data_IF_614237935778
#
_entry.id   IF_614237935778
#
_cell.length_a   1.000
_cell.length_b   1.000
_cell.length_c   1.000
_cell.angle_alpha   90.00
_cell.angle_beta   90.00
_cell.angle_gamma   90.00
#
_symmetry.space_group_name_H-M   'P 1'
#
loop_
_entity.id
_entity.type
_entity.pdbx_description
1 polymer ?
#
# COMPACT_ATOMS: atom_id res chain seq x y z
N UNK A 1 -3.45 52.94 -0.76
CA UNK A 1 -2.02 52.34 0.88
C UNK A 1 -0.79 51.47 0.04
N UNK A 2 -0.04 51.99 1.47
CA UNK A 2 1.65 51.50 0.85
C UNK A 2 1.79 49.91 0.72
N UNK A 3 2.91 49.72 0.48
CA UNK A 3 3.56 48.45 0.03
C UNK A 3 3.90 48.38 1.44
N UNK A 4 3.70 46.53 1.88
CA UNK A 4 4.98 46.29 2.77
C UNK A 4 5.63 45.56 2.64
N UNK A 5 6.82 45.83 3.13
CA UNK A 5 8.55 45.38 3.01
C UNK A 5 8.33 44.16 3.64
N UNK A 6 9.06 42.71 2.30
CA UNK A 6 9.92 41.96 2.99
C UNK A 6 11.16 42.15 4.14
N UNK A 7 10.97 41.08 4.87
CA UNK A 7 12.20 40.85 5.68
C UNK A 7 12.18 39.74 5.82
N UNK A 8 13.22 39.51 5.00
CA UNK A 8 14.34 38.27 5.28
C UNK A 8 15.02 38.45 6.73
N UNK A 9 14.85 37.74 7.42
CA UNK A 9 15.89 37.87 8.78
C UNK A 9 16.83 35.67 8.38
N UNK A 10 17.87 35.92 7.91
CA UNK A 10 18.74 35.34 8.01
C UNK A 10 19.35 35.31 9.63
N UNK A 11 19.78 34.32 9.88
CA UNK A 11 20.68 34.20 11.60
C UNK A 11 21.27 33.08 11.64
N UNK A 12 22.25 33.35 11.11
CA UNK A 12 23.51 32.20 11.70
C UNK A 12 23.74 31.75 13.01
N UNK A 13 24.49 30.59 13.40
CA UNK A 13 25.09 30.02 14.53
C UNK A 13 25.79 30.84 15.28
N UNK A 14 25.67 30.81 16.72
CA UNK A 14 26.36 31.13 17.56
C UNK A 14 26.17 29.81 18.39
N UNK A 15 27.45 28.75 18.63
CA UNK A 15 28.07 27.81 19.49
C UNK A 15 28.40 28.67 20.36
N UNK A 16 27.74 28.12 21.96
CA UNK A 16 28.12 28.31 23.42
C UNK A 16 27.91 26.51 23.98
N UNK A 17 29.35 26.03 24.11
CA UNK A 17 30.01 25.17 24.72
C UNK A 17 28.99 24.98 26.33
N UNK A 18 28.37 24.56 26.79
CA UNK A 18 28.33 23.58 27.37
C UNK A 18 28.23 22.32 27.33
N UNK A 19 29.73 21.83 28.42
CA UNK A 19 30.04 20.48 27.45
C UNK A 19 28.73 19.79 28.88
N UNK A 20 27.63 19.20 28.38
CA UNK A 20 26.73 18.20 28.81
C UNK A 20 28.06 16.85 28.67
N UNK A 21 27.80 15.85 29.67
CA UNK A 21 28.43 14.66 29.52
C UNK A 21 27.77 14.08 28.15
N UNK A 22 28.68 13.53 27.02
CA UNK A 22 28.06 12.58 26.55
C UNK A 22 27.46 12.00 26.94
N UNK A 23 25.64 11.58 26.92
CA UNK A 23 25.60 10.40 26.64
C UNK A 23 26.49 8.81 26.26
N UNK A 24 26.59 7.98 27.05
CA UNK A 24 27.15 6.71 26.98
C UNK A 24 26.91 5.98 25.25
N UNK A 25 27.51 6.26 24.76
CA UNK A 25 27.20 5.30 23.11
C UNK A 25 25.94 5.10 22.25
N UNK A 26 26.65 5.51 21.16
CA UNK A 26 25.81 5.52 20.17
C UNK A 26 25.61 4.00 19.90
N UNK A 27 25.50 2.98 20.72
CA UNK A 27 25.18 1.76 20.15
C UNK A 27 23.89 1.00 19.53
N UNK A 28 24.22 0.52 18.13
CA UNK A 28 22.75 -0.65 17.88
C UNK A 28 22.13 -1.09 18.66
N UNK A 29 20.87 -0.95 18.01
CA UNK A 29 19.79 -1.56 18.74
C UNK A 29 19.99 -3.18 19.25
N UNK A 30 19.95 -4.06 20.28
CA UNK A 30 20.21 -5.43 19.85
C UNK A 30 19.03 -6.08 19.95
N UNK A 31 19.24 -7.27 19.20
CA UNK A 31 17.74 -7.71 19.33
C UNK A 31 16.73 -8.18 20.48
N UNK A 32 17.59 -8.84 21.63
CA UNK A 32 17.01 -8.46 22.65
C UNK A 32 16.41 -7.13 23.17
N UNK A 33 16.88 -6.07 22.46
CA UNK A 33 15.69 -4.64 22.60
C UNK A 33 14.57 -4.40 22.27
N UNK A 34 14.33 -5.81 21.41
CA UNK A 34 13.24 -5.36 20.03
C UNK A 34 12.21 -6.33 20.87
N UNK A 35 12.44 -7.98 20.86
CA UNK A 35 11.74 -8.83 21.73
C UNK A 35 12.36 -9.34 22.45
N UNK A 36 12.04 -10.42 24.04
CA UNK A 36 12.58 -10.95 24.93
C UNK A 36 12.81 -12.48 23.96
N UNK A 37 11.90 -12.70 22.86
CA UNK A 37 12.05 -14.23 22.36
C UNK A 37 11.61 -14.29 20.80
N UNK A 38 12.30 -15.18 20.37
CA UNK A 38 11.98 -15.44 18.49
C UNK A 38 11.63 -17.00 18.38
N UNK A 39 10.59 -17.63 17.41
CA UNK A 39 10.38 -18.76 17.71
C UNK A 39 9.81 -18.87 16.50
N UNK A 40 10.60 -19.98 15.73
CA UNK A 40 10.19 -20.48 13.74
C UNK A 40 9.53 -21.20 13.67
N UNK A 41 8.61 -20.98 12.91
CA UNK A 41 7.61 -22.31 12.78
C UNK A 41 7.73 -22.26 10.99
N UNK A 42 7.69 -23.21 10.35
CA UNK A 42 7.89 -23.36 9.15
C UNK A 42 6.43 -24.18 8.15
N UNK A 43 5.75 -24.00 7.55
CA UNK A 43 5.25 -24.82 6.69
C UNK A 43 5.67 -25.02 4.99
N UNK A 44 5.51 -25.92 5.30
CA UNK A 44 5.75 -26.80 3.39
C UNK A 44 4.59 -26.74 2.83
N UNK A 45 4.31 -26.61 1.19
CA UNK A 45 3.19 -26.77 0.11
C UNK A 45 2.56 -28.14 0.04
N UNK A 46 3.72 -29.06 0.74
CA UNK A 46 3.33 -30.81 1.07
C UNK A 46 2.76 -30.72 1.85
N UNK A 47 2.06 -29.75 2.85
CA UNK A 47 1.84 -29.63 4.30
C UNK A 47 2.33 -30.02 5.46
N UNK A 48 3.68 -30.13 4.90
CA UNK A 48 4.50 -30.62 5.97
C UNK A 48 4.99 -29.67 7.12
N UNK A 49 5.01 -29.52 8.35
CA UNK A 49 5.72 -28.30 9.04
C UNK A 49 6.94 -29.59 9.89
N UNK A 50 8.05 -29.01 9.44
CA UNK A 50 9.37 -29.90 9.65
C UNK A 50 9.87 -28.79 11.18
N UNK A 51 10.52 -29.41 12.12
CA UNK A 51 11.09 -29.04 12.93
C UNK A 51 12.47 -28.02 12.63
N UNK A 52 12.67 -26.76 12.87
CA UNK A 52 13.95 -26.05 12.64
C UNK A 52 14.36 -25.68 14.13
N UNK A 53 15.81 -25.48 14.17
CA UNK A 53 16.12 -25.27 15.38
C UNK A 53 17.12 -24.49 15.54
N UNK A 54 17.50 -23.85 16.44
CA UNK A 54 18.66 -22.01 16.41
C UNK A 54 19.34 -22.78 17.66
N UNK A 55 20.78 -22.20 17.11
CA UNK A 55 21.88 -21.90 18.11
C UNK A 55 21.97 -21.33 18.36
N UNK A 56 21.05 -20.23 18.45
CA UNK A 56 21.10 -18.55 19.11
C UNK A 56 21.78 -17.65 18.26
N UNK A 57 21.77 -16.87 18.23
CA UNK A 57 22.09 -15.26 17.82
C UNK A 57 23.80 -15.57 17.50
N UNK A 58 24.13 -14.95 16.20
CA UNK A 58 25.51 -14.77 15.37
C UNK A 58 25.40 -13.37 15.03
N UNK A 59 26.42 -13.03 15.85
CA UNK A 59 27.16 -11.43 15.17
C UNK A 59 27.51 -11.15 13.96
N UNK A 60 27.31 -10.59 13.00
CA UNK A 60 27.28 -10.63 11.51
C UNK A 60 27.86 -9.21 11.55
N UNK A 61 28.13 -8.83 10.53
CA UNK A 61 28.84 -7.50 9.62
C UNK A 61 28.92 -6.16 10.49
N UNK A 62 29.50 -5.41 10.41
CA UNK A 62 29.47 -3.90 10.65
C UNK A 62 29.40 -2.92 9.60
N UNK A 63 29.11 -1.71 9.65
CA UNK A 63 28.94 -0.83 8.43
C UNK A 63 28.49 0.53 8.63
N UNK A 64 28.66 1.15 7.78
CA UNK A 64 27.76 2.20 7.75
C UNK A 64 26.81 2.89 6.41
N UNK A 65 26.25 3.25 6.16
CA UNK A 65 25.32 3.81 5.04
C UNK A 65 24.51 4.84 5.85
N UNK A 66 23.35 5.01 4.79
CA UNK A 66 22.57 6.80 4.99
C UNK A 66 21.62 6.71 6.08
N UNK A 67 21.64 5.34 7.17
CA UNK A 67 20.89 5.47 8.27
C UNK A 67 21.53 4.94 9.26
N UNK A 68 22.87 5.37 9.19
CA UNK A 68 24.08 5.46 10.32
C UNK A 68 24.71 4.50 9.98
N UNK A 69 25.15 4.08 11.27
CA UNK A 69 26.20 3.04 12.05
C UNK A 69 25.41 1.73 11.98
N UNK A 70 25.53 0.56 11.58
CA UNK A 70 24.79 -0.48 11.92
C UNK A 70 25.93 -1.81 12.36
N UNK A 71 25.14 -2.46 12.86
CA UNK A 71 25.70 -3.87 13.09
C UNK A 71 24.52 -5.09 12.76
N UNK A 72 24.91 -6.38 12.21
CA UNK A 72 23.70 -7.18 11.38
C UNK A 72 24.06 -7.97 12.53
N UNK A 73 22.85 -8.87 13.07
CA UNK A 73 22.55 -9.88 13.86
C UNK A 73 21.76 -11.22 13.07
N UNK A 74 22.27 -12.58 13.09
CA UNK A 74 21.80 -13.39 12.53
C UNK A 74 21.34 -14.50 13.24
N UNK A 75 20.28 -14.97 12.98
CA UNK A 75 19.57 -16.13 13.68
C UNK A 75 19.31 -16.75 12.96
N UNK A 76 20.01 -18.03 12.55
CA UNK A 76 20.15 -19.16 11.45
C UNK A 76 18.86 -20.22 12.30
N UNK A 77 18.50 -20.69 10.98
CA UNK A 77 17.43 -21.93 11.78
C UNK A 77 17.56 -22.85 11.07
N UNK A 78 17.81 -24.19 11.88
CA UNK A 78 18.27 -25.55 9.95
C UNK A 78 17.46 -26.74 10.64
N UNK A 79 17.01 -27.64 9.71
CA UNK A 79 16.32 -28.24 10.00
C UNK A 79 17.07 -29.46 10.52
N UNK A 80 16.40 -30.74 11.21
CA UNK A 80 17.19 -31.90 11.28
C UNK A 80 18.42 -32.39 10.63
N UNK A 81 18.00 -32.70 9.24
CA UNK A 81 18.76 -33.61 8.06
C UNK A 81 20.14 -31.80 7.70
N UNK A 82 20.07 -30.85 8.00
CA UNK A 82 20.81 -29.95 7.95
C UNK A 82 20.78 -29.25 6.13
N UNK A 83 19.79 -29.74 5.93
CA UNK A 83 19.08 -29.84 4.40
C UNK A 83 18.49 -28.38 3.81
N UNK A 84 17.78 -27.80 4.85
CA UNK A 84 17.04 -26.53 4.48
C UNK A 84 17.61 -25.53 6.14
N UNK A 85 17.37 -24.44 5.37
CA UNK A 85 17.87 -23.09 6.50
C UNK A 85 17.00 -22.34 6.22
N UNK A 86 16.78 -21.30 7.26
CA UNK A 86 16.30 -19.97 7.15
C UNK A 86 16.94 -19.14 8.32
N UNK A 87 17.55 -17.82 7.79
CA UNK A 87 18.31 -17.27 8.29
C UNK A 87 16.96 -15.63 8.86
N UNK A 88 16.80 -15.46 10.35
CA UNK A 88 16.20 -14.23 10.46
C UNK A 88 17.37 -13.15 10.56
N UNK A 89 17.58 -12.27 9.81
CA UNK A 89 18.61 -11.27 9.67
C UNK A 89 18.21 -10.15 10.31
N UNK A 90 18.46 -9.32 10.93
CA UNK A 90 18.95 -8.18 11.91
C UNK A 90 20.01 -7.11 11.43
N UNK A 91 19.28 -5.98 10.60
CA UNK A 91 20.24 -4.69 10.36
C UNK A 91 19.73 -3.86 11.40
N UNK A 92 20.84 -3.67 12.68
CA UNK A 92 20.40 -2.58 14.01
C UNK A 92 21.05 -2.07 13.64
N UNK A 93 20.43 -0.54 14.12
CA UNK A 93 21.35 1.01 14.14
C UNK A 93 21.07 1.32 15.11
N UNK A 94 21.29 2.79 15.61
CA UNK A 94 21.09 3.33 17.16
C UNK A 94 19.07 3.12 17.36
N UNK A 95 18.42 3.88 16.44
CA UNK A 95 16.93 3.41 16.44
C UNK A 95 16.46 2.86 15.62
N UNK A 96 16.82 2.23 14.65
CA UNK A 96 16.14 1.53 13.55
C UNK A 96 16.76 0.13 13.93
N UNK A 97 15.65 -1.01 13.77
CA UNK A 97 16.18 -2.26 13.18
C UNK A 97 15.04 -2.63 11.89
N UNK A 98 16.27 -3.05 10.52
CA UNK A 98 15.39 -3.91 9.42
C UNK A 98 15.66 -5.47 9.41
N UNK A 99 14.40 -5.79 9.19
CA UNK A 99 14.65 -7.32 9.30
C UNK A 99 14.34 -8.23 8.15
N UNK A 100 15.45 -9.27 7.74
CA UNK A 100 15.29 -9.76 6.90
C UNK A 100 15.23 -11.53 7.10
N UNK A 101 14.70 -11.89 6.15
CA UNK A 101 14.64 -13.68 6.00
C UNK A 101 14.56 -13.76 4.68
N UNK A 102 15.95 -14.83 5.25
CA UNK A 102 16.79 -15.86 4.14
C UNK A 102 16.50 -16.79 4.25
N UNK A 103 15.92 -17.79 3.06
CA UNK A 103 15.23 -19.05 2.84
C UNK A 103 16.10 -19.70 1.82
N UNK A 104 16.40 -21.05 2.65
CA UNK A 104 17.03 -22.25 1.72
C UNK A 104 16.97 -23.39 2.04
N UNK A 105 15.71 -23.89 0.90
CA UNK A 105 15.12 -24.94 0.95
C UNK A 105 15.95 -26.07 0.46
N UNK A 106 15.88 -27.18 1.05
CA UNK A 106 16.39 -29.03 0.20
C UNK A 106 15.69 -28.73 -1.00
N UNK A 107 16.88 -29.00 -2.33
CA UNK A 107 16.44 -29.11 -3.87
C UNK A 107 17.17 -30.67 -4.12
N UNK A 108 16.11 -31.22 -4.77
CA UNK A 108 16.95 -32.45 -5.17
C UNK A 108 15.76 -32.79 -6.20
N UNK A 109 16.76 -33.18 -7.45
CA UNK A 109 15.92 -32.54 -9.06
C UNK A 109 15.45 -34.42 -9.15
N UNK A 110 16.18 -35.39 -9.05
CA UNK A 110 15.75 -37.03 -8.65
C UNK A 110 14.80 -36.98 -7.52
N UNK A 111 15.00 -36.16 -6.39
CA UNK A 111 14.18 -36.58 -5.01
C UNK A 111 13.43 -35.53 -4.49
N UNK A 112 13.09 -35.29 -3.34
CA UNK A 112 12.55 -34.31 -2.90
C UNK A 112 12.98 -32.70 -2.73
N UNK A 113 12.04 -32.04 -3.36
CA UNK A 113 12.28 -30.65 -3.13
C UNK A 113 10.79 -30.16 -1.99
N UNK A 114 12.12 -28.90 -1.58
CA UNK A 114 11.15 -28.44 -0.92
C UNK A 114 10.62 -27.04 -0.97
N UNK A 115 9.26 -26.29 -0.37
CA UNK A 115 8.73 -24.86 -0.95
C UNK A 115 7.95 -24.68 0.12
N UNK A 116 7.98 -23.16 0.67
CA UNK A 116 7.24 -22.42 1.08
C UNK A 116 5.59 -22.63 1.12
N UNK A 117 4.72 -22.89 1.61
CA UNK A 117 3.01 -22.61 1.53
C UNK A 117 3.01 -21.61 1.12
N UNK A 118 2.27 -21.11 0.25
CA UNK A 118 2.33 -19.64 -0.12
C UNK A 118 1.16 -19.14 0.74
N UNK A 119 0.52 -19.42 2.12
CA UNK A 119 0.05 -18.67 2.70
C UNK A 119 0.36 -19.23 4.25
N UNK A 120 1.12 -18.39 5.13
CA UNK A 120 1.57 -18.26 6.30
C UNK A 120 2.86 -20.09 6.48
N UNK A 121 3.80 -19.48 5.07
CA UNK A 121 4.88 -20.65 4.94
C UNK A 121 6.01 -20.12 5.78
N UNK A 122 5.78 -19.10 6.88
CA UNK A 122 6.66 -18.56 8.09
C UNK A 122 5.70 -18.32 8.76
N UNK A 123 5.73 -18.34 10.34
CA UNK A 123 5.43 -17.98 11.43
C UNK A 123 6.92 -17.34 12.29
N UNK A 124 6.88 -16.34 12.04
CA UNK A 124 7.84 -15.84 13.45
C UNK A 124 7.00 -15.32 14.80
N UNK A 125 6.68 -16.37 15.78
CA UNK A 125 6.51 -15.63 16.88
C UNK A 125 7.67 -14.93 17.94
N UNK A 126 6.93 -14.14 18.33
CA UNK A 126 7.82 -13.24 19.56
C UNK A 126 7.35 -12.83 20.78
N UNK A 127 7.38 -12.27 21.60
CA UNK A 127 7.06 -12.18 23.15
C UNK A 127 6.34 -10.83 22.98
N UNK A 128 6.14 -9.86 23.97
CA UNK A 128 6.04 -8.55 24.00
C UNK A 128 7.38 -7.52 24.00
N UNK A 129 7.06 -6.59 23.36
CA UNK A 129 8.08 -5.70 23.03
C UNK A 129 8.88 -5.50 24.21
N UNK A 130 10.15 -5.42 23.93
CA UNK A 130 11.02 -5.38 24.94
C UNK A 130 10.67 -3.70 26.16
N UNK A 131 10.46 -3.46 27.36
CA UNK A 131 10.23 -3.10 28.51
C UNK A 131 8.65 -2.69 29.04
N UNK A 132 8.44 -1.90 29.78
CA UNK A 132 7.40 -1.91 30.53
C UNK A 132 6.38 -1.46 29.65
N UNK A 133 5.33 -2.04 28.68
CA UNK A 133 4.52 -1.93 27.83
C UNK A 133 3.10 -0.91 28.64
N UNK A 134 3.17 0.20 27.77
CA UNK A 134 2.05 1.20 28.14
C UNK A 134 0.79 0.86 27.31
N UNK A 135 1.00 0.67 25.89
CA UNK A 135 -0.36 0.34 25.19
C UNK A 135 0.33 0.42 23.54
N UNK A 136 -0.43 -0.26 22.88
CA UNK A 136 -0.81 0.00 21.72
C UNK A 136 -1.08 0.14 20.27
N UNK A 137 -1.36 0.74 19.42
CA UNK A 137 -1.70 0.66 18.36
C UNK A 137 -1.44 -0.02 17.22
N UNK A 138 -2.78 -0.64 16.62
CA UNK A 138 -2.40 -1.15 15.32
C UNK A 138 -3.56 -0.50 14.08
N UNK A 139 -2.97 -0.84 12.86
CA UNK A 139 -3.73 -0.44 12.01
C UNK A 139 -3.62 -2.03 11.19
N UNK A 140 -4.64 -2.60 10.99
CA UNK A 140 -5.36 -4.04 10.43
C UNK A 140 -5.94 -3.45 9.43
N UNK A 141 -5.59 -5.10 8.15
CA UNK A 141 -6.42 -4.76 6.78
C UNK A 141 -7.08 -5.62 6.63
N UNK A 142 -8.56 -5.67 6.45
CA UNK A 142 -9.55 -6.40 6.56
C UNK A 142 -10.59 -6.51 6.76
N UNK A 143 -11.15 -5.03 7.12
CA UNK A 143 -12.28 -4.18 7.71
C UNK A 143 -13.21 -4.67 6.37
N UNK A 144 -13.92 -4.66 6.14
CA UNK A 144 -14.85 -5.10 4.84
C UNK A 144 -13.90 -5.50 3.60
N UNK A 145 -12.85 -6.45 3.78
CA UNK A 145 -12.14 -7.13 2.50
C UNK A 145 -10.88 -6.38 2.91
N UNK A 146 -11.08 -5.19 2.15
CA UNK A 146 -9.96 -3.69 1.74
C UNK A 146 -9.41 -3.00 2.63
N UNK A 147 -10.39 -2.53 3.54
CA UNK A 147 -10.27 -1.29 4.47
C UNK A 147 -9.33 -1.93 5.63
N UNK A 148 -8.79 -0.47 6.29
CA UNK A 148 -7.53 -0.77 7.01
C UNK A 148 -8.52 0.37 8.12
N UNK A 149 -8.14 -0.66 9.46
CA UNK A 149 -9.01 0.00 10.70
C UNK A 149 -8.19 0.00 12.00
N UNK A 150 -7.74 1.55 12.86
CA UNK A 150 -6.99 1.52 14.18
C UNK A 150 -8.08 0.34 15.07
N UNK A 151 -7.06 -0.35 15.89
CA UNK A 151 -7.13 -0.95 17.03
C UNK A 151 -6.04 -0.60 18.39
N UNK A 152 -7.30 -0.35 19.24
CA UNK A 152 -6.42 -0.04 20.57
C UNK A 152 -6.24 -1.12 21.63
N UNK A 153 -5.21 -1.48 22.01
CA UNK A 153 -4.99 -2.22 23.19
C UNK A 153 -3.89 -1.92 24.53
N UNK A 154 -3.67 -2.67 25.17
CA UNK A 154 -2.88 -2.96 26.43
C UNK A 154 -1.43 -3.98 26.23
N UNK A 155 -1.62 -4.68 25.07
CA UNK A 155 -0.73 -6.11 24.27
C UNK A 155 -0.67 -6.24 23.39
N UNK A 156 0.29 -6.75 22.92
CA UNK A 156 0.80 -6.94 21.68
C UNK A 156 -0.40 -8.47 21.57
N UNK A 157 -0.96 -9.48 22.32
CA UNK A 157 -1.53 -10.72 22.61
C UNK A 157 -2.80 -10.47 21.74
N UNK A 158 -3.29 -9.37 21.53
CA UNK A 158 -4.38 -8.50 21.33
C UNK A 158 -4.67 -8.07 19.46
N UNK A 159 -3.25 -7.83 19.05
CA UNK A 159 -3.44 -8.09 17.93
C UNK A 159 -4.77 -8.63 17.08
N UNK A 160 -5.29 -7.97 16.00
CA UNK A 160 -6.24 -8.47 15.29
C UNK A 160 -5.40 -8.91 14.08
N UNK A 161 -6.09 -10.05 13.30
CA UNK A 161 -5.04 -10.52 12.16
C UNK A 161 -4.91 -9.58 10.94
N UNK A 162 -3.63 -9.68 10.28
CA UNK A 162 -3.78 -8.49 8.71
C UNK A 162 -3.31 -7.52 9.61
N UNK A 163 -2.86 -7.75 10.53
CA UNK A 163 -2.20 -5.91 11.47
C UNK A 163 -1.04 -5.39 10.67
N UNK A 164 -0.97 -4.68 9.75
CA UNK A 164 0.24 -4.08 8.80
C UNK A 164 1.02 -2.96 9.50
N UNK A 165 0.58 -2.14 10.25
CA UNK A 165 1.54 -1.31 11.19
C UNK A 165 1.30 -1.30 12.80
N UNK A 166 2.42 -1.00 13.40
CA UNK A 166 2.00 -1.55 14.99
C UNK A 166 3.01 -0.69 15.48
N UNK A 167 2.12 0.49 16.72
CA UNK A 167 2.61 1.17 16.95
C UNK A 167 2.80 1.12 18.84
N UNK A 168 3.58 1.29 19.61
CA UNK A 168 3.63 1.08 20.65
C UNK A 168 4.79 1.76 21.35
N UNK A 169 3.81 2.17 23.12
CA UNK A 169 4.89 3.07 24.08
C UNK A 169 5.18 1.54 24.97
N UNK A 170 6.63 1.74 25.29
CA UNK A 170 7.39 1.16 26.69
C UNK A 170 8.02 2.46 26.88
N UNK A 171 8.49 1.76 28.25
CA UNK A 171 9.15 2.69 28.99
C UNK A 171 9.19 4.35 28.88
N UNK A 172 8.25 4.99 28.36
CA UNK A 172 8.02 6.33 27.98
C UNK A 172 8.85 6.51 26.90
N UNK A 173 8.78 5.65 25.37
CA UNK A 173 8.83 5.73 24.28
C UNK A 173 8.48 5.31 23.42
N UNK A 174 8.16 5.50 22.02
CA UNK A 174 7.41 5.13 20.81
C UNK A 174 8.02 3.58 20.26
N UNK A 175 7.69 3.18 19.42
CA UNK A 175 8.32 2.78 18.73
C UNK A 175 7.75 2.13 17.29
N UNK A 176 7.37 2.73 16.25
CA UNK A 176 6.73 2.54 14.82
C UNK A 176 7.42 1.12 14.50
N UNK A 177 6.72 -0.27 13.97
CA UNK A 177 7.17 -1.06 13.01
C UNK A 177 6.07 -1.39 11.94
N UNK A 178 6.59 -1.32 10.87
CA UNK A 178 5.90 -1.48 9.53
C UNK A 178 6.36 -2.70 9.01
N UNK A 179 5.35 -4.02 9.36
CA UNK A 179 5.48 -5.48 8.49
C UNK A 179 5.46 -4.65 7.15
N UNK A 180 6.09 -5.56 6.47
CA UNK A 180 6.96 -5.23 4.80
C UNK A 180 6.03 -6.75 4.09
N UNK A 181 5.31 -5.80 2.74
CA UNK A 181 5.24 -6.26 1.37
C UNK A 181 6.52 -6.08 0.65
N UNK A 182 7.10 -7.10 0.63
CA UNK A 182 8.74 -7.11 -0.02
C UNK A 182 8.14 -7.48 -1.65
N UNK A 183 8.60 -7.68 -2.20
CA UNK A 183 8.88 -8.43 -3.72
C UNK A 183 7.97 -9.52 -3.83
N UNK A 184 8.33 -10.47 -2.59
CA UNK A 184 7.52 -11.91 -2.67
C UNK A 184 6.80 -12.13 -1.38
N UNK A 185 7.68 -11.78 -0.30
CA UNK A 185 6.97 -11.78 0.97
C UNK A 185 5.73 -11.25 1.23
N UNK A 186 4.29 -11.43 1.51
CA UNK A 186 3.83 -10.58 2.76
C UNK A 186 3.58 -10.63 3.96
N UNK A 187 3.87 -9.85 4.41
CA UNK A 187 4.31 -9.94 6.13
C UNK A 187 3.07 -9.35 7.04
N UNK A 188 2.38 -10.12 7.68
CA UNK A 188 1.46 -9.38 8.58
C UNK A 188 1.41 -10.00 9.77
N UNK A 189 0.89 -9.37 10.92
CA UNK A 189 0.91 -9.51 12.34
C UNK A 189 -0.63 -9.98 12.83
N UNK A 190 -0.59 -10.70 13.84
CA UNK A 190 -1.23 -11.08 14.55
C UNK A 190 -0.96 -11.51 16.06
N UNK A 191 -2.00 -11.01 17.25
CA UNK A 191 -1.56 -11.93 18.43
C UNK A 191 -1.36 -13.32 18.64
N UNK A 192 -1.10 -14.25 19.28
CA UNK A 192 -0.78 -15.32 19.94
C UNK A 192 -1.01 -15.63 21.24
N UNK A 193 -1.63 -14.60 22.31
CA UNK A 193 -1.44 -15.08 23.42
C UNK A 193 -0.83 -14.89 24.54
N UNK A 194 0.70 -14.84 23.49
CA UNK A 194 1.52 -14.30 24.65
C UNK A 194 2.47 -13.29 24.08
N UNK A 195 2.37 -12.57 23.03
CA UNK A 195 3.24 -12.00 22.87
C UNK A 195 2.01 -11.67 21.08
N UNK A 196 2.93 -11.74 20.33
CA UNK A 196 2.51 -12.03 18.71
C UNK A 196 3.07 -12.40 17.32
N UNK A 197 2.71 -13.02 16.07
CA UNK A 197 3.60 -13.64 15.18
C UNK A 197 3.57 -12.41 14.13
N UNK A 198 4.78 -12.84 13.39
CA UNK A 198 4.66 -12.84 11.81
C UNK A 198 4.44 -13.46 11.01
N UNK A 199 3.20 -13.08 10.36
CA UNK A 199 2.82 -14.44 9.40
C UNK A 199 3.25 -13.54 7.71
N UNK A 200 4.29 -14.32 7.35
CA UNK A 200 4.52 -14.41 5.98
C UNK A 200 4.14 -15.29 4.71
N UNK A 201 3.88 -14.86 4.30
CA UNK A 201 3.30 -15.59 2.80
C UNK A 201 3.83 -14.79 1.54
N UNK A 202 4.56 -16.04 0.76
CA UNK A 202 4.94 -15.81 -0.41
C UNK A 202 3.76 -15.73 -1.61
N UNK A 203 2.54 -16.21 -0.98
CA UNK A 203 0.90 -15.65 -1.92
C UNK A 203 1.64 -16.52 -3.25
N UNK A 204 2.52 -17.09 -3.81
CA UNK A 204 2.52 -17.72 -4.83
C UNK A 204 2.93 -19.15 -4.62
N UNK A 205 3.38 -19.92 -5.76
CA UNK A 205 3.68 -21.19 -5.06
C UNK A 205 5.54 -21.64 -5.77
N UNK A 206 5.79 -22.15 -5.23
CA UNK A 206 7.08 -22.36 -5.29
C UNK A 206 8.22 -21.81 -4.82
N UNK A 207 8.09 -21.35 -3.99
CA UNK A 207 9.33 -20.19 -3.74
C UNK A 207 9.67 -20.93 -2.34
N UNK A 208 11.47 -20.87 -2.68
CA UNK A 208 12.61 -22.07 -1.91
C UNK A 208 13.56 -21.32 -1.59
N UNK A 209 14.43 -20.43 -2.30
CA UNK A 209 15.21 -19.71 -2.20
C UNK A 209 15.58 -17.84 -2.36
N UNK A 210 15.73 -17.29 -1.48
CA UNK A 210 15.67 -15.81 -1.66
C UNK A 210 15.65 -15.17 -0.21
N UNK A 211 16.02 -13.87 -0.27
CA UNK A 211 16.23 -13.16 1.33
C UNK A 211 15.05 -11.50 0.98
N UNK A 212 14.26 -11.23 1.97
CA UNK A 212 13.25 -10.72 1.44
C UNK A 212 13.42 -9.88 2.77
N UNK A 213 12.65 -8.27 2.95
CA UNK A 213 12.59 -7.54 3.86
C UNK A 213 11.01 -8.09 4.70
N UNK A 214 11.19 -8.51 5.83
CA UNK A 214 9.77 -8.76 6.70
C UNK A 214 9.05 -7.56 7.25
N UNK A 215 10.18 -6.66 7.97
CA UNK A 215 9.98 -5.38 8.88
C UNK A 215 10.66 -4.34 8.90
N UNK A 216 10.15 -2.96 9.23
CA UNK A 216 11.28 -2.29 9.56
C UNK A 216 10.34 -1.68 11.02
N UNK A 217 11.27 -1.40 11.85
CA UNK A 217 10.97 -0.72 13.28
C UNK A 217 11.50 0.14 13.56
N UNK A 218 10.99 1.63 14.15
CA UNK A 218 12.11 3.06 14.33
C UNK A 218 11.63 3.40 15.94
N UNK A 219 12.49 3.35 16.92
CA UNK A 219 12.39 3.98 18.10
C UNK A 219 12.62 5.38 18.28
N UNK A 220 11.64 6.12 18.76
CA UNK A 220 11.85 7.47 19.49
C UNK A 220 10.83 7.75 20.40
N UNK A 221 11.25 9.42 20.50
CA UNK A 221 10.53 10.00 21.93
C UNK A 221 9.11 10.84 21.10
N UNK A 222 8.86 11.12 20.09
CA UNK A 222 7.51 11.37 19.93
C UNK A 222 6.69 10.33 18.59
N UNK A 223 5.35 10.34 18.92
CA UNK A 223 4.78 9.12 18.10
C UNK A 223 4.52 9.27 16.46
N UNK A 224 4.52 10.99 16.20
CA UNK A 224 4.38 11.20 14.65
C UNK A 224 5.72 10.46 14.36
N UNK A 225 6.89 11.61 14.42
CA UNK A 225 7.91 11.45 14.32
C UNK A 225 8.61 10.47 13.97
N UNK A 226 8.66 9.30 14.87
CA UNK A 226 9.07 7.79 14.56
C UNK A 226 8.14 6.86 13.64
N UNK A 227 7.04 7.50 13.30
CA UNK A 227 6.23 7.20 12.03
C UNK A 227 6.60 7.42 10.71
N UNK A 228 7.17 8.81 10.75
CA UNK A 228 7.77 9.52 9.65
C UNK A 228 9.30 8.93 9.17
N UNK A 229 10.23 8.39 10.40
CA UNK A 229 11.36 7.81 10.27
C UNK A 229 11.33 6.05 10.00
N UNK A 230 10.44 5.78 10.54
CA UNK A 230 10.22 4.51 10.14
C UNK A 230 9.83 4.24 8.92
N UNK A 231 8.98 5.34 8.13
CA UNK A 231 8.70 5.21 6.81
C UNK A 231 9.78 5.76 5.71
N UNK A 232 10.67 6.41 6.24
CA UNK A 232 12.07 6.79 5.27
C UNK A 232 13.13 5.45 5.53
N UNK A 233 13.14 4.86 6.66
CA UNK A 233 13.57 3.21 7.15
C UNK A 233 13.33 2.35 6.23
N UNK A 234 12.03 2.53 5.83
CA UNK A 234 11.37 1.44 4.73
C UNK A 234 12.15 1.54 3.17
N UNK A 235 11.92 2.64 2.79
CA UNK A 235 12.25 3.22 1.47
C UNK A 235 14.04 2.93 1.74
N UNK A 236 14.80 3.09 2.56
CA UNK A 236 16.26 3.07 2.68
C UNK A 236 16.41 1.11 2.86
N UNK A 237 15.64 0.14 3.20
CA UNK A 237 16.23 -0.86 3.76
C UNK A 237 15.49 -1.69 2.34
N UNK A 238 14.73 -1.07 1.40
CA UNK A 238 14.24 -1.19 0.04
C UNK A 238 14.74 -1.07 -0.90
N UNK A 239 16.39 -0.19 -0.45
CA UNK A 239 16.89 0.54 -1.72
C UNK A 239 16.37 1.32 -2.64
N UNK A 240 15.36 2.28 -2.69
CA UNK A 240 14.04 2.98 -2.97
C UNK A 240 14.23 4.35 -2.90
N UNK A 241 14.44 5.53 -3.81
CA UNK A 241 14.16 6.73 -3.50
C UNK A 241 13.30 7.12 -2.25
N UNK A 242 13.17 8.05 -1.20
CA UNK A 242 12.85 8.24 0.17
C UNK A 242 11.12 8.88 -0.48
N UNK A 243 9.96 8.51 -0.75
CA UNK A 243 8.98 9.17 -1.90
C UNK A 243 7.76 8.76 -0.35
N UNK A 244 7.93 10.11 0.64
CA UNK A 244 7.08 10.33 1.44
C UNK A 244 5.89 11.39 1.21
N UNK A 245 4.85 11.17 1.73
CA UNK A 245 3.67 12.15 1.74
C UNK A 245 4.11 13.65 1.08
N UNK A 246 4.91 14.42 1.54
CA UNK A 246 5.50 15.35 2.21
C UNK A 246 6.29 16.18 0.91
N UNK A 247 6.87 15.14 0.47
CA UNK A 247 7.42 14.97 -0.91
C UNK A 247 6.93 14.74 -2.15
N UNK A 248 5.94 14.72 -2.34
CA UNK A 248 4.42 14.18 -3.31
C UNK A 248 3.80 15.69 -3.51
N UNK A 249 3.85 16.13 -4.59
CA UNK A 249 2.73 16.87 -5.20
C UNK A 249 1.20 16.94 -4.96
N UNK A 250 0.66 17.78 -3.81
CA UNK A 250 -0.40 17.65 -3.94
C UNK A 250 -1.40 18.36 -5.27
N UNK A 251 -2.68 17.83 -5.51
CA UNK A 251 -2.92 18.14 -6.94
C UNK A 251 -3.98 19.02 -6.31
N UNK A 252 -3.92 20.36 -7.16
CA UNK A 252 -4.52 21.86 -6.71
C UNK A 252 -6.47 21.39 -6.68
N UNK A 253 -6.69 20.74 -7.64
CA UNK A 253 -8.44 20.44 -7.76
C UNK A 253 -8.68 19.93 -6.71
N UNK A 254 -7.97 19.20 -5.88
CA UNK A 254 -8.78 18.90 -4.21
C UNK A 254 -8.47 20.10 -3.09
N UNK A 255 -7.91 21.10 -3.59
CA UNK A 255 -8.38 22.28 -2.74
C UNK A 255 -9.86 22.86 -2.80
N UNK A 256 -10.56 22.41 -3.54
CA UNK A 256 -11.90 23.00 -4.39
C UNK A 256 -12.65 21.60 -3.58
N UNK A 257 -14.05 22.49 -3.11
CA UNK A 257 -15.34 21.89 -3.29
C UNK A 257 -15.44 20.93 -4.57
N UNK A 258 -15.60 19.69 -4.62
CA UNK A 258 -16.05 18.92 -5.54
C UNK A 258 -17.36 17.91 -5.30
N UNK A 259 -17.97 17.61 -6.43
CA UNK A 259 -18.70 16.45 -6.24
C UNK A 259 -18.93 15.13 -7.01
N UNK A 260 -19.37 13.83 -6.24
CA UNK A 260 -19.00 12.73 -6.80
C UNK A 260 -20.42 12.24 -7.46
N UNK A 261 -20.30 11.58 -8.52
CA UNK A 261 -22.13 11.36 -8.95
C UNK A 261 -22.18 10.01 -8.15
N UNK A 262 -21.25 9.02 -7.48
CA UNK A 262 -21.96 8.07 -6.57
C UNK A 262 -22.87 7.82 -5.85
N UNK A 263 -23.38 8.32 -4.66
CA UNK A 263 -24.36 8.47 -4.01
C UNK A 263 -25.66 9.26 -4.58
N UNK A 264 -25.60 10.19 -5.66
CA UNK A 264 -26.54 10.41 -6.09
C UNK A 264 -27.33 9.42 -7.22
N UNK A 265 -26.51 8.46 -7.92
CA UNK A 265 -27.09 7.59 -8.93
C UNK A 265 -26.03 6.42 -9.17
N UNK A 266 -25.57 6.17 -8.14
CA UNK A 266 -24.94 4.84 -8.18
C UNK A 266 -24.20 4.33 -9.55
N UNK A 267 -24.93 3.23 -9.92
CA UNK A 267 -24.57 3.02 -11.65
C UNK A 267 -25.69 3.16 -12.72
N UNK A 268 -26.77 4.40 -12.26
CA UNK A 268 -27.92 5.07 -13.01
C UNK A 268 -26.68 6.39 -13.10
N UNK A 269 -25.82 6.61 -12.91
CA UNK A 269 -25.01 8.19 -13.64
C UNK A 269 -25.18 8.05 -15.29
N UNK A 270 -26.03 9.21 -15.29
CA UNK A 270 -26.09 9.94 -16.76
C UNK A 270 -25.91 10.86 -17.63
N UNK A 271 -25.57 11.45 -18.68
CA UNK A 271 -25.57 12.97 -18.70
C UNK A 271 -26.45 13.49 -18.56
N UNK A 272 -27.78 13.07 -18.54
CA UNK A 272 -28.90 13.78 -17.95
C UNK A 272 -28.87 14.11 -17.01
N UNK A 273 -28.80 12.91 -16.04
CA UNK A 273 -28.23 13.49 -14.15
C UNK A 273 -27.61 14.29 -13.99
N UNK A 274 -26.37 14.63 -14.86
CA UNK A 274 -25.35 14.65 -14.08
C UNK A 274 -25.54 16.24 -14.15
N UNK A 275 -26.30 16.65 -15.59
CA UNK A 275 -26.80 18.53 -15.45
C UNK A 275 -27.75 18.81 -15.31
N UNK A 276 -29.20 17.78 -14.86
CA UNK A 276 -29.87 18.37 -13.81
C UNK A 276 -29.40 18.63 -12.15
N UNK A 277 -28.16 17.71 -12.32
CA UNK A 277 -27.92 18.06 -10.51
C UNK A 277 -26.88 19.36 -10.82
N UNK A 278 -26.34 19.58 -11.83
CA UNK A 278 -25.26 20.79 -12.45
C UNK A 278 -26.38 22.61 -12.08
N UNK A 279 -27.62 21.84 -12.55
CA UNK A 279 -28.80 23.36 -12.62
C UNK A 279 -28.96 22.94 -11.27
N UNK A 280 -29.26 21.82 -10.60
CA UNK A 280 -29.59 22.63 -9.03
C UNK A 280 -28.15 23.02 -8.28
N UNK A 281 -27.39 22.26 -8.84
CA UNK A 281 -25.81 23.14 -7.40
C UNK A 281 -26.01 24.62 -8.19
N UNK A 282 -26.24 24.93 -9.39
CA UNK A 282 -25.56 26.21 -9.58
C UNK A 282 -27.11 26.90 -9.03
N UNK A 283 -27.54 26.52 -8.60
CA UNK A 283 -29.23 27.07 -8.75
C UNK A 283 -29.35 28.01 -6.78
N UNK A 284 -29.06 26.58 -6.18
CA UNK A 284 -28.69 26.77 -4.74
C UNK A 284 -27.42 27.64 -4.53
N UNK A 285 -26.15 28.09 -5.53
CA UNK A 285 -25.22 28.57 -5.72
C UNK A 285 -23.61 28.10 -4.77
N UNK A 286 -23.98 26.50 -4.82
CA UNK A 286 -22.65 25.68 -4.18
C UNK A 286 -21.49 25.93 -5.14
N UNK A 287 -19.94 26.39 -4.84
CA UNK A 287 -19.03 26.01 -5.44
C UNK A 287 -18.58 25.14 -5.54
N UNK A 288 -19.07 23.98 -6.34
CA UNK A 288 -18.46 23.10 -7.24
C UNK A 288 -17.47 23.47 -7.91
N UNK A 289 -16.16 22.87 -7.64
CA UNK A 289 -15.20 23.10 -9.14
C UNK A 289 -14.19 22.17 -9.52
N UNK A 290 -15.31 20.88 -9.26
CA UNK A 290 -14.63 20.08 -9.77
C UNK A 290 -15.98 18.71 -9.78
N UNK A 291 -15.92 17.67 -10.61
CA UNK A 291 -17.03 16.73 -10.94
C UNK A 291 -16.38 15.42 -11.19
N UNK A 292 -16.52 14.36 -10.12
CA UNK A 292 -16.40 12.80 -10.35
C UNK A 292 -17.39 12.08 -11.05
N UNK A 293 -17.56 11.59 -12.18
CA UNK A 293 -18.03 10.70 -13.00
C UNK A 293 -18.24 9.69 -12.34
N UNK A 294 -18.49 8.71 -11.38
CA UNK A 294 -18.18 7.92 -10.67
C UNK A 294 -18.71 6.45 -10.99
N UNK A 295 -18.65 5.32 -10.56
CA UNK A 295 -19.28 3.97 -11.00
C UNK A 295 -20.32 3.89 -11.88
N UNK A 296 -20.27 3.20 -13.09
CA UNK A 296 -21.36 3.28 -14.48
C UNK A 296 -21.64 3.63 -15.51
N UNK A 297 -21.12 4.83 -15.70
CA UNK A 297 -20.31 5.38 -17.04
C UNK A 297 -19.76 4.27 -18.07
N UNK A 298 -19.03 3.39 -18.03
CA UNK A 298 -18.28 2.83 -18.93
C UNK A 298 -18.97 1.40 -19.11
N UNK A 299 -18.89 0.77 -20.45
CA UNK A 299 -19.41 -0.49 -20.85
C UNK A 299 -19.13 -1.34 -20.28
N UNK A 300 -19.71 -2.57 -19.56
CA UNK A 300 -19.45 -3.71 -18.71
C UNK A 300 -20.42 -4.38 -19.26
N UNK A 301 -19.55 -5.84 -18.92
CA UNK A 301 -20.70 -7.14 -19.18
C UNK A 301 -20.26 -8.20 -18.08
N UNK A 302 -21.04 -8.13 -17.28
CA UNK A 302 -20.83 -9.50 -16.40
C UNK A 302 -19.61 -8.78 -15.31
N UNK A 303 -19.81 -7.44 -14.58
CA UNK A 303 -18.74 -6.75 -14.15
C UNK A 303 -17.11 -6.97 -14.81
N UNK A 304 -17.00 -6.80 -15.44
CA UNK A 304 -16.13 -6.91 -16.46
C UNK A 304 -16.31 -6.10 -17.76
N UNK A 305 -14.89 -5.43 -17.92
CA UNK A 305 -14.74 -3.57 -18.35
C UNK A 305 -14.71 -4.18 -19.91
N UNK A 306 -15.81 -3.55 -21.12
CA UNK A 306 -15.64 -4.06 -22.44
C UNK A 306 -14.90 -3.42 -23.21
N UNK A 307 -15.07 -1.59 -23.22
CA UNK A 307 -14.42 -0.81 -23.69
C UNK A 307 -13.78 0.12 -23.00
N UNK A 308 -12.79 0.98 -23.68
CA UNK A 308 -12.20 2.23 -23.11
C UNK A 308 -13.32 3.21 -22.94
N UNK A 309 -14.05 3.09 -23.99
CA UNK A 309 -15.29 4.56 -24.02
C UNK A 309 -16.16 4.58 -22.83
N UNK A 310 -17.01 5.37 -23.06
CA UNK A 310 -18.21 5.35 -22.45
C UNK A 310 -19.70 4.50 -23.22
N UNK A 311 -20.64 4.43 -21.85
CA UNK A 311 -21.99 3.69 -22.77
C UNK A 311 -22.33 4.63 -23.12
N UNK A 312 -22.96 4.80 -24.41
CA UNK A 312 -23.09 6.10 -25.35
C UNK A 312 -25.02 5.75 -25.35
N UNK A 313 -25.12 4.70 -24.26
CA UNK A 313 -26.65 4.81 -23.84
C UNK A 313 -27.16 5.93 -22.48
N UNK A 314 -26.30 5.72 -22.10
CA UNK A 314 -26.01 6.60 -20.98
C UNK A 314 -25.41 8.12 -21.33
N UNK A 315 -24.71 8.30 -21.90
CA UNK A 315 -24.17 9.36 -22.62
C UNK A 315 -24.34 9.85 -23.98
N UNK A 316 -25.31 10.23 -24.43
CA UNK A 316 -25.07 9.92 -25.82
C UNK A 316 -24.89 10.81 -26.88
N UNK A 317 -23.98 12.25 -25.93
CA UNK A 317 -23.05 13.33 -26.44
C UNK A 317 -21.77 12.72 -26.51
N UNK A 318 -21.53 11.67 -25.75
CA UNK A 318 -20.64 11.85 -25.07
C UNK A 318 -19.82 11.56 -23.90
N UNK A 319 -18.54 11.08 -23.03
CA UNK A 319 -17.89 12.22 -22.27
C UNK A 319 -17.67 13.70 -22.44
N UNK A 320 -17.10 13.55 -23.40
CA UNK A 320 -16.39 14.81 -24.48
C UNK A 320 -18.14 15.93 -24.42
N UNK A 321 -19.16 15.74 -25.04
CA UNK A 321 -20.42 16.54 -24.76
C UNK A 321 -20.42 16.75 -23.42
N UNK A 322 -20.81 16.42 -22.17
CA UNK A 322 -20.79 15.99 -20.93
C UNK A 322 -20.22 17.09 -20.22
N UNK A 323 -18.45 16.83 -20.66
CA UNK A 323 -17.42 17.47 -19.84
C UNK A 323 -17.20 19.02 -20.81
N UNK A 324 -17.61 19.27 -21.59
CA UNK A 324 -17.93 20.89 -22.32
C UNK A 324 -18.77 21.56 -21.62
N UNK A 325 -20.22 20.67 -21.31
CA UNK A 325 -20.93 21.45 -20.75
C UNK A 325 -20.86 21.75 -19.32
N UNK A 326 -20.49 20.93 -18.74
CA UNK A 326 -20.24 20.99 -17.11
C UNK A 326 -19.00 22.81 -16.92
N UNK A 327 -17.68 22.21 -18.02
CA UNK A 327 -16.83 23.47 -18.13
C UNK A 327 -17.81 24.78 -18.70
N UNK A 328 -18.23 24.66 -19.60
CA UNK A 328 -18.76 26.17 -20.50
C UNK A 328 -20.22 26.70 -19.48
N UNK A 329 -21.05 25.93 -18.48
CA UNK A 329 -22.46 26.44 -18.39
C UNK A 329 -22.00 26.83 -17.02
N UNK A 330 -21.41 25.43 -16.19
CA UNK A 330 -21.61 25.52 -14.78
C UNK A 330 -20.11 26.11 -13.99
N UNK A 331 -19.18 26.56 -14.38
CA UNK A 331 -17.93 26.78 -13.61
C UNK A 331 -17.00 25.80 -13.62
N UNK A 332 -17.38 24.36 -13.53
CA UNK A 332 -16.79 23.12 -13.33
C UNK A 332 -15.38 23.35 -14.11
N UNK A 333 -14.21 23.68 -13.06
CA UNK A 333 -12.73 23.36 -13.71
C UNK A 333 -12.28 22.24 -14.35
N UNK A 334 -12.41 21.25 -13.59
CA UNK A 334 -11.95 19.69 -13.63
C UNK A 334 -13.19 18.71 -13.65
N UNK A 335 -13.06 18.08 -14.71
CA UNK A 335 -13.61 16.65 -14.60
C UNK A 335 -13.11 15.47 -14.73
N UNK A 336 -13.57 14.66 -13.53
CA UNK A 336 -12.13 13.16 -13.08
C UNK A 336 -13.56 11.77 -13.51
N UNK A 337 -12.95 11.26 -13.68
CA UNK A 337 -13.93 9.39 -13.99
C UNK A 337 -13.49 8.95 -12.81
N UNK A 338 -14.25 7.64 -12.45
CA UNK A 338 -14.06 6.83 -11.71
C UNK A 338 -13.22 5.61 -12.67
N UNK A 339 -12.47 4.69 -12.46
CA UNK A 339 -12.47 3.24 -12.98
C UNK A 339 -11.92 2.25 -11.79
N UNK A 340 -11.87 0.53 -12.24
CA UNK A 340 -11.53 0.13 -11.39
C UNK A 340 -9.37 -0.07 -11.63
N UNK A 341 -8.63 -0.45 -10.35
CA UNK A 341 -7.10 -0.74 -10.82
C UNK A 341 -7.26 -1.87 -12.07
N UNK A 342 -8.33 -2.95 -11.84
CA UNK A 342 -8.47 -4.29 -11.94
C UNK A 342 -8.79 -4.39 -14.01
N UNK A 343 -9.25 -3.29 -14.43
CA UNK A 343 -10.19 -2.94 -15.58
C UNK A 343 -11.56 -2.58 -15.09
N UNK A 344 -12.14 -3.41 -14.73
CA UNK A 344 -13.52 -3.12 -13.31
C UNK A 344 -13.37 -4.31 -12.35
N UNK A 345 -14.55 -4.65 -11.54
CA UNK A 345 -14.53 -5.44 -10.91
C UNK A 345 -14.22 -6.85 -10.70
N UNK A 346 -14.35 -7.40 -11.98
CA UNK A 346 -13.95 -8.92 -12.37
C UNK A 346 -12.98 -8.97 -13.61
N UNK A 347 -12.14 -7.48 -13.31
CA UNK A 347 -11.12 -7.62 -14.44
C UNK A 347 -11.52 -7.06 -15.83
N UNK A 348 -10.97 -7.45 -17.33
CA UNK A 348 -11.79 -6.81 -18.51
C UNK A 348 -11.93 -7.97 -19.52
N UNK A 349 -13.11 -7.81 -19.89
CA UNK A 349 -14.04 -8.82 -20.96
C UNK A 349 -13.56 -9.72 -21.81
N UNK A 350 -13.34 -11.19 -22.00
CA UNK A 350 -12.53 -11.94 -22.75
C UNK A 350 -13.04 -11.74 -23.98
N UNK A 351 -14.49 -11.24 -24.36
CA UNK A 351 -14.82 -11.20 -25.50
C UNK A 351 -14.83 -9.66 -26.13
N UNK A 352 -14.71 -8.40 -24.94
CA UNK A 352 -14.89 -7.32 -25.22
C UNK A 352 -14.24 -6.79 -26.40
N UNK A 353 -13.98 -5.21 -26.77
CA UNK A 353 -13.23 -5.00 -27.81
C UNK A 353 -11.84 -4.91 -27.11
N UNK A 354 -11.68 -4.59 -25.96
CA UNK A 354 -10.17 -4.17 -25.20
C UNK A 354 -9.61 -5.57 -25.56
N UNK A 355 -9.95 -6.76 -25.15
CA UNK A 355 -9.51 -8.45 -25.10
C UNK A 355 -9.26 -8.51 -26.66
N UNK A 356 -10.22 -8.12 -27.93
CA UNK A 356 -9.52 -8.42 -29.31
C UNK A 356 -8.90 -7.48 -29.87
N UNK A 357 -8.43 -6.14 -29.46
CA UNK A 357 -7.49 -5.38 -29.91
C UNK A 357 -6.42 -5.66 -29.13
N UNK A 358 -6.34 -5.24 -27.23
CA UNK A 358 -4.88 -5.33 -27.09
C UNK A 358 -4.78 -6.29 -25.89
N UNK A 359 -4.34 -7.42 -26.58
CA UNK A 359 -4.41 -9.04 -26.10
C UNK A 359 -3.11 -8.84 -25.12
N UNK A 360 -2.35 -8.48 -25.93
CA UNK A 360 -0.61 -8.05 -25.60
C UNK A 360 -0.66 -7.18 -24.27
N UNK A 361 -1.51 -6.51 -24.08
CA UNK A 361 -1.31 -5.68 -22.68
C UNK A 361 -2.02 -6.32 -21.99
N UNK A 362 -2.56 -7.29 -21.68
CA UNK A 362 -3.55 -8.69 -20.98
C UNK A 362 -2.95 -9.59 -20.30
N UNK A 363 -3.03 -9.73 -18.79
CA UNK A 363 -2.72 -10.82 -18.27
C UNK A 363 -4.24 -11.91 -18.03
N UNK A 364 -4.05 -13.09 -17.84
CA UNK A 364 -4.57 -14.12 -17.53
C UNK A 364 -4.55 -14.57 -16.23
N UNK A 365 -5.47 -14.49 -15.30
CA UNK A 365 -5.37 -14.97 -14.02
C UNK A 365 -5.72 -16.57 -14.08
N UNK A 366 -5.55 -17.67 -12.87
CA UNK A 366 -5.93 -19.07 -13.18
C UNK A 366 -7.17 -19.36 -13.30
N UNK A 367 -8.00 -18.46 -13.29
CA UNK A 367 -9.57 -18.79 -13.69
C UNK A 367 -10.07 -18.19 -14.78
N UNK A 368 -8.82 -17.77 -15.93
CA UNK A 368 -9.12 -17.21 -16.98
C UNK A 368 -9.84 -15.68 -16.79
N UNK A 369 -9.70 -14.97 -15.82
CA UNK A 369 -10.31 -13.75 -15.94
C UNK A 369 -9.04 -12.60 -16.94
N UNK A 370 -9.86 -11.81 -17.06
CA UNK A 370 -8.36 -11.12 -18.22
C UNK A 370 -8.34 -9.43 -16.96
N UNK A 371 -7.04 -8.93 -16.50
CA UNK A 371 -6.52 -7.95 -15.86
C UNK A 371 -5.34 -7.06 -17.00
N UNK A 372 -4.79 -6.00 -16.40
CA UNK A 372 -4.40 -5.21 -16.98
C UNK A 372 -2.71 -5.97 -16.91
N UNK A 373 -1.74 -6.04 -17.82
CA UNK A 373 -0.67 -6.93 -17.03
C UNK A 373 -0.02 -6.38 -16.60
N UNK A 374 0.41 -7.33 -15.25
CA UNK A 374 1.40 -6.75 -14.09
C UNK A 374 2.73 -6.43 -14.00
N UNK A 375 3.48 -6.86 -15.77
CA UNK A 375 4.50 -6.40 -16.46
C UNK A 375 4.51 -4.66 -16.45
N UNK A 376 5.15 -3.87 -15.77
CA UNK A 376 5.09 -2.63 -15.55
C UNK A 376 5.13 -1.89 -17.32
N UNK A 377 5.84 -2.02 -18.32
CA UNK A 377 5.94 -1.72 -19.26
C UNK A 377 4.43 -2.13 -20.37
N UNK A 378 4.25 -3.49 -20.09
CA UNK A 378 2.87 -3.81 -21.03
C UNK A 378 1.61 -3.34 -19.78
N UNK A 379 1.75 -3.18 -18.45
CA UNK A 379 0.30 -2.59 -18.24
C UNK A 379 0.44 -1.20 -18.37
N UNK A 380 1.62 -0.60 -18.74
CA UNK A 380 1.57 1.11 -18.83
C UNK A 380 1.11 0.99 -20.47
N UNK A 381 1.27 0.23 -21.35
CA UNK A 381 0.03 0.54 -22.50
C UNK A 381 -1.12 0.25 -22.81
N UNK A 382 -1.70 -0.58 -21.71
CA UNK A 382 -2.88 -0.50 -21.28
C UNK A 382 -3.57 0.89 -20.61
N UNK A 383 -2.92 0.89 -19.83
CA UNK A 383 -3.35 2.61 -19.17
C UNK A 383 -3.03 3.60 -20.30
N UNK A 384 -2.05 3.95 -20.76
CA UNK A 384 -1.56 5.28 -21.76
C UNK A 384 -2.87 4.68 -22.61
N UNK A 385 -3.29 3.46 -23.72
CA UNK A 385 -4.38 3.63 -24.27
C UNK A 385 -5.73 4.06 -23.84
N UNK A 386 -6.16 3.78 -22.88
CA UNK A 386 -7.43 3.99 -21.52
C UNK A 386 -7.44 5.89 -21.11
N UNK A 387 -6.29 6.06 -20.65
CA UNK A 387 -6.17 7.11 -20.05
C UNK A 387 -5.77 8.61 -21.40
N UNK A 388 -5.37 7.80 -22.38
CA UNK A 388 -5.18 8.85 -23.69
C UNK A 388 -6.41 9.40 -24.41
N UNK A 389 -7.14 7.86 -24.22
CA UNK A 389 -8.58 8.71 -24.76
C UNK A 389 -9.41 9.37 -23.63
N UNK A 390 -9.57 8.86 -22.57
CA UNK A 390 -10.11 9.81 -21.31
C UNK A 390 -9.79 11.65 -21.40
N UNK A 391 -8.72 11.57 -21.57
CA UNK A 391 -8.21 13.14 -21.73
C UNK A 391 -8.49 13.74 -22.80
N UNK A 392 -8.35 12.76 -23.78
CA UNK A 392 -9.10 13.62 -25.52
C UNK A 392 -10.64 13.43 -25.40
N UNK A 393 -11.01 13.10 -24.34
CA UNK A 393 -12.46 13.70 -23.92
C UNK A 393 -12.75 14.73 -23.20
N UNK A 394 -11.47 15.20 -22.32
CA UNK A 394 -11.52 16.98 -21.59
C UNK A 394 -11.35 16.05 -19.85
N UNK A 395 -11.26 14.89 -19.68
CA UNK A 395 -11.09 14.37 -18.55
C UNK A 395 -9.62 15.12 -17.77
N UNK A 396 -9.75 15.58 -16.68
CA UNK A 396 -8.71 16.03 -15.92
C UNK A 396 -7.76 15.13 -14.40
N UNK A 397 -8.98 14.39 -14.26
CA UNK A 397 -8.50 13.37 -13.45
C UNK A 397 -9.09 12.36 -13.14
N UNK A 398 -8.26 11.10 -12.21
CA UNK A 398 -9.13 9.90 -11.81
C UNK A 398 -9.08 9.31 -10.63
N UNK A 399 -10.07 9.24 -10.31
CA UNK A 399 -10.47 8.31 -9.10
C UNK A 399 -10.37 6.53 -9.84
N UNK A 400 -9.07 5.97 -8.89
CA UNK A 400 -8.51 4.27 -9.59
C UNK A 400 -9.50 3.51 -7.77
N UNK A 401 -10.42 2.61 -8.09
CA UNK A 401 -10.70 1.89 -6.88
C UNK A 401 -10.12 0.50 -7.25
N UNK A 402 -10.39 -0.29 -6.16
CA UNK A 402 -10.11 -2.00 -6.44
C UNK A 402 -8.67 -2.11 -6.29
N UNK A 403 -7.65 -1.12 -5.55
CA UNK A 403 -6.51 -1.53 -5.51
C UNK A 403 -5.98 -2.94 -4.96
N UNK A 404 -6.71 -2.67 -3.65
CA UNK A 404 -6.29 -4.36 -2.80
C UNK A 404 -6.93 -5.79 -2.88
N UNK A 405 -8.21 -5.64 -3.38
CA UNK A 405 -8.17 -6.75 -4.79
C UNK A 405 -7.48 -7.59 -5.35
N UNK A 406 -6.11 -6.85 -5.61
CA UNK A 406 -5.35 -7.52 -6.88
C UNK A 406 -5.01 -8.81 -6.05
N UNK A 407 -4.88 -9.31 -5.20
CA UNK A 407 -4.31 -10.55 -4.60
C UNK A 407 -5.29 -11.46 -5.03
N UNK A 408 -6.53 -11.35 -5.21
CA UNK A 408 -7.29 -12.49 -5.78
C UNK A 408 -7.28 -12.48 -7.22
N UNK A 409 -5.91 -12.04 -7.94
CA UNK A 409 -6.18 -11.94 -9.68
C UNK A 409 -4.89 -12.91 -9.20
N UNK A 410 -3.81 -12.31 -8.90
CA UNK A 410 -2.40 -12.65 -8.76
C UNK A 410 -2.36 -13.64 -7.85
N UNK A 411 -2.80 -14.16 -6.45
CA UNK A 411 -2.42 -15.41 -5.94
C UNK A 411 -2.13 -16.59 -6.53
N UNK A 412 -0.84 -17.27 -6.16
CA UNK A 412 -1.05 -18.53 -6.48
C UNK A 412 -0.41 -18.31 -8.15
N UNK A 413 0.36 -17.21 -8.37
CA UNK A 413 0.59 -17.40 -9.97
C UNK A 413 1.53 -15.96 -10.09
N UNK A 414 1.68 -15.12 -9.64
CA UNK A 414 3.12 -13.76 -9.52
C UNK A 414 2.84 -13.46 -7.97
N UNK A 415 4.38 -13.25 -7.54
CA UNK A 415 4.57 -12.77 -6.52
C UNK A 415 3.29 -11.05 -6.36
N UNK A 416 3.00 -11.24 -5.33
CA UNK A 416 2.16 -10.06 -5.02
C UNK A 416 2.67 -8.86 -4.92
N UNK A 417 4.02 -8.58 -4.23
CA UNK A 417 4.78 -7.18 -4.13
C UNK A 417 4.94 -6.77 -5.45
N UNK A 418 5.13 -8.00 -6.36
CA UNK A 418 6.30 -7.63 -7.37
C UNK A 418 4.89 -7.04 -8.73
N UNK A 419 3.48 -7.59 -8.17
CA UNK A 419 2.65 -7.38 -9.36
C UNK A 419 2.29 -5.85 -8.78
N UNK A 420 1.79 -5.66 -7.43
CA UNK A 420 1.43 -4.42 -7.42
C UNK A 420 2.47 -3.33 -7.18
N UNK A 421 3.94 -3.61 -7.68
CA UNK A 421 4.56 -2.23 -8.10
C UNK A 421 4.54 -2.51 -9.59
N UNK A 422 4.63 -3.54 -10.18
CA UNK A 422 4.53 -2.98 -11.65
C UNK A 422 3.08 -2.36 -12.01
N UNK A 423 2.04 -2.92 -11.79
CA UNK A 423 0.74 -2.48 -12.09
C UNK A 423 0.46 -0.97 -11.54
N UNK A 424 1.16 -0.49 -10.56
CA UNK A 424 1.27 1.32 -9.98
C UNK A 424 2.45 2.06 -10.64
N UNK A 425 3.26 1.51 -11.05
CA UNK A 425 4.22 2.02 -12.14
C UNK A 425 3.41 2.33 -13.16
N UNK A 426 3.25 1.50 -13.90
CA UNK A 426 2.50 1.95 -15.18
C UNK A 426 1.23 2.47 -15.14
N UNK A 427 0.07 2.78 -14.10
CA UNK A 427 -0.45 3.34 -13.61
C UNK A 427 -0.33 4.84 -13.29
N UNK A 428 0.81 4.87 -12.85
CA UNK A 428 1.25 6.21 -12.01
C UNK A 428 1.78 7.16 -13.15
N UNK A 429 3.08 6.61 -14.03
CA UNK A 429 3.00 6.99 -15.11
C UNK A 429 2.03 7.41 -16.69
N UNK A 430 0.80 6.65 -16.32
CA UNK A 430 0.19 7.06 -17.40
C UNK A 430 -0.72 8.03 -16.63
N UNK A 431 -1.04 7.67 -15.39
CA UNK A 431 -1.47 9.27 -15.12
C UNK A 431 -1.32 10.40 -14.85
N UNK A 432 0.46 10.60 -15.20
CA UNK A 432 1.10 11.50 -14.85
C UNK A 432 1.31 12.33 -16.10
N UNK A 433 1.51 11.25 -17.17
CA UNK A 433 1.42 11.98 -18.36
C UNK A 433 0.02 12.33 -19.03
N UNK A 434 -1.48 11.94 -18.86
CA UNK A 434 -2.32 12.82 -19.09
C UNK A 434 -3.07 13.52 -17.67
N UNK A 435 -2.72 13.16 -16.80
CA UNK A 435 -3.71 13.68 -15.66
C UNK A 435 -3.13 14.64 -15.11
N UNK A 436 -1.52 15.28 -14.93
CA UNK A 436 -0.81 15.96 -14.41
C UNK A 436 -0.54 15.17 -12.73
N UNK A 437 -0.93 13.65 -12.97
CA UNK A 437 -0.70 12.61 -11.38
C UNK A 437 -2.05 13.20 -10.84
N UNK A 438 -3.19 13.71 -10.87
CA UNK A 438 -4.69 13.83 -10.33
C UNK A 438 -5.30 12.59 -10.23
N UNK A 439 -4.88 12.14 -9.41
CA UNK A 439 -4.92 10.85 -9.22
C UNK A 439 -5.98 10.91 -7.79
N UNK A 440 -7.05 9.94 -7.23
CA UNK A 440 -7.32 9.57 -6.05
C UNK A 440 -7.39 7.90 -6.19
N UNK A 441 -6.12 7.33 -5.25
CA UNK A 441 -6.09 5.95 -4.74
C UNK A 441 -7.09 5.98 -3.57
N UNK A 442 -8.11 4.63 -4.51
CA UNK A 442 -9.10 4.05 -3.25
C UNK A 442 -9.52 2.29 -3.36
N UNK A 443 -9.86 2.01 -2.29
CA UNK A 443 -9.68 0.41 -1.95
C UNK A 443 -7.96 0.22 -2.01
N UNK A 444 -7.43 0.90 -1.88
CA UNK A 444 -5.92 0.42 -1.93
C UNK A 444 -4.91 0.68 -0.46
N UNK A 445 -5.83 0.04 0.58
CA UNK A 445 -4.97 0.41 2.05
C UNK A 445 -4.36 -0.52 2.46
N UNK A 446 -4.29 -1.71 1.73
CA UNK A 446 -3.38 -2.93 1.84
C UNK A 446 -1.61 -2.41 1.67
N UNK A 447 -0.74 -3.02 2.30
CA UNK A 447 0.65 -2.35 2.56
C UNK A 447 1.50 -2.86 0.98
N UNK A 448 1.13 -3.68 0.09
CA UNK A 448 1.40 -4.12 -0.68
C UNK A 448 1.44 -2.46 -2.06
N UNK A 449 -0.24 -2.12 -1.74
CA UNK A 449 -0.32 -1.34 -2.73
C UNK A 449 0.34 0.26 -2.10
N UNK A 450 -0.12 0.86 -0.51
CA UNK A 450 0.50 1.88 -0.43
C UNK A 450 2.41 1.68 -0.48
N UNK A 451 2.99 1.43 -0.28
CA UNK A 451 4.52 1.43 -0.36
C UNK A 451 4.69 1.50 -2.14
N UNK A 452 4.02 0.73 -2.99
CA UNK A 452 3.89 0.61 -4.77
C UNK A 452 3.56 2.21 -5.15
N UNK A 453 2.92 3.36 -4.44
CA UNK A 453 2.42 4.32 -4.99
C UNK A 453 4.10 5.40 -5.20
N UNK A 454 4.35 5.54 -5.62
CA UNK A 454 5.47 6.76 -6.02
C UNK A 454 5.43 8.31 -5.81
N UNK A 455 3.89 8.11 -6.68
CA UNK A 455 4.24 9.85 -6.98
C UNK A 455 2.78 10.74 -6.92
N UNK A 456 1.48 9.33 -6.79
CA UNK A 456 0.48 9.95 -6.21
C UNK A 456 -0.21 10.16 -4.96
N UNK A 457 -0.60 11.22 -4.37
CA UNK A 457 -0.38 12.02 -3.08
C UNK A 457 -1.84 11.71 -2.08
N UNK A 458 -2.66 11.39 -2.89
CA UNK A 458 -4.15 11.45 -2.30
C UNK A 458 -4.34 10.08 -2.39
N UNK A 459 -5.31 9.62 -1.09
CA UNK A 459 -5.39 7.95 -0.44
C UNK A 459 -7.04 8.34 -0.18
N UNK A 460 -8.01 7.59 -0.16
CA UNK A 460 -9.32 7.42 0.55
C UNK A 460 -8.54 6.58 1.65
N UNK A 461 -9.05 6.72 2.41
CA UNK A 461 -9.02 6.13 4.06
C UNK A 461 -10.02 5.26 4.55
N UNK A 462 -11.09 5.48 4.48
CA UNK A 462 -12.35 4.62 4.60
C UNK A 462 -13.06 3.98 3.94
N UNK A 463 -14.47 3.54 4.01
CA UNK A 463 -15.55 2.46 3.35
C UNK A 463 -16.08 3.35 2.94
N UNK A 464 -17.08 2.86 2.13
CA UNK A 464 -17.94 4.28 1.63
C UNK A 464 -18.77 4.44 3.16
N UNK A 465 -19.21 6.02 2.77
CA UNK A 465 -19.75 6.84 3.44
C UNK A 465 -21.72 7.03 3.22
N UNK A 466 -22.41 6.41 4.19
CA UNK A 466 -23.67 6.18 3.40
C UNK A 466 -24.51 7.72 4.51
N UNK A 467 -24.73 8.71 4.24
CA UNK A 467 -25.49 9.45 4.95
C UNK A 467 -26.96 9.49 5.64
N UNK A 468 -27.52 8.24 4.76
CA UNK A 468 -28.81 7.69 5.31
C UNK A 468 -28.45 6.40 6.97
N UNK A 469 -27.58 6.55 7.22
CA UNK A 469 -27.26 5.20 8.09
C UNK A 469 -26.41 5.74 9.56
N UNK A 470 -26.90 6.55 10.47
CA UNK A 470 -26.42 7.34 11.51
C UNK A 470 -25.11 6.39 12.22
N UNK A 471 -24.94 5.05 11.65
CA UNK A 471 -23.82 4.55 12.68
C UNK A 471 -22.60 4.75 11.29
N UNK A 472 -22.72 5.57 10.38
CA UNK A 472 -21.42 5.19 9.40
C UNK A 472 -20.74 6.71 10.06
N UNK A 473 -21.25 7.92 10.55
CA UNK A 473 -20.30 9.37 10.92
C UNK A 473 -19.54 8.84 12.28
N UNK A 474 -20.11 7.95 13.25
CA UNK A 474 -19.06 7.22 13.67
C UNK A 474 -18.13 6.13 13.28
N UNK A 475 -18.56 5.64 12.13
CA UNK A 475 -17.39 4.86 11.51
C UNK A 475 -16.23 5.53 10.50
N UNK A 476 -16.41 7.24 10.30
CA UNK A 476 -15.77 8.01 9.31
C UNK A 476 -15.19 9.39 10.30
N UNK A 477 -15.07 9.09 11.75
CA UNK A 477 -14.84 9.61 12.75
C UNK A 477 -13.67 8.82 13.54
N UNK A 478 -13.24 8.05 13.29
CA UNK A 478 -12.16 7.00 13.60
C UNK A 478 -11.02 6.55 12.71
#
# INVERSE_FOLDING_TARGET
MPPRQSVMITMYAAYCSARLKRPKGDEPMKPQQLFDRYELTVAYESGITPIYETKGWLQGERGRDELGHYETCLLPFQDEEGTSSLTLELVCYEHTVSAYMSVKLKQDIFGITHTLAPDAGIRLSVGEPAGALEGVLAHYNGYKWWWTRPYFAKSTSALPEKTQALLWKADGRYTQLFPQCSNVFKTTLRGNGEGFEFVVSPLHQGFRTGRELLFVAHRGENPYAVVEKAAEAVFAARREPIRLRESKRYPEVFEYLGWCTWDAFYHDVSQQGIEEKADELKAKQVPVKWVMIDDGWSPVREKALVSFREDLSKFPDGLAGTVRKLKNDYDVMWVGVWHAFTGYWHGVDPEGEISLKHKDLLQADHAGRLLPSTDAKRGFGFWKEWHGWLSAQGIDMLKVDSQSSLIEFVRGQVPLGQAAKGLHEALEASASLHFDGRLINCMGMAQENVWSRVNSAISRNSDDFYPGKPEWFREHAL
#
